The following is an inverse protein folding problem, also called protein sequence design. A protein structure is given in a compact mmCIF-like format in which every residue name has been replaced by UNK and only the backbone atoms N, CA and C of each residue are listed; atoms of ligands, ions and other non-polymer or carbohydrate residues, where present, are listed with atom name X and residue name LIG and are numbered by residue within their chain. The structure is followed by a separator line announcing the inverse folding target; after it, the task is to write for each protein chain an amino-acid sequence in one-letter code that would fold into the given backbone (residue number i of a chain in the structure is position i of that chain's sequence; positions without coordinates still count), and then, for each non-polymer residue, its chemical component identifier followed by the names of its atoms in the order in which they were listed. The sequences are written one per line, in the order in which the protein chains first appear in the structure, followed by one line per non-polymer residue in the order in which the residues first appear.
data_IF_548132240811
#
_entry.id   IF_548132240811
#
_cell.length_a   1.000
_cell.length_b   1.000
_cell.length_c   1.000
_cell.angle_alpha   90.00
_cell.angle_beta   90.00
_cell.angle_gamma   90.00
#
_symmetry.space_group_name_H-M   'P 1'
#
loop_
_entity.id
_entity.type
_entity.pdbx_description
1 polymer ?
#
# COMPACT_ATOMS: atom_id res chain seq x y z
N UNK A 1 -12.49 5.81 -22.85
CA UNK A 1 -12.27 5.44 -21.65
C UNK A 1 -10.38 6.08 -21.45
N UNK A 2 -9.36 5.42 -21.84
CA UNK A 2 -8.19 5.83 -21.57
C UNK A 2 -7.71 7.15 -21.30
N UNK A 3 -7.91 7.84 -22.76
CA UNK A 3 -7.67 9.18 -22.64
C UNK A 3 -7.54 10.10 -21.68
N UNK A 4 -9.32 10.07 -20.92
CA UNK A 4 -9.99 10.66 -19.77
C UNK A 4 -8.89 10.24 -18.34
N UNK A 5 -9.18 8.78 -18.53
CA UNK A 5 -8.46 8.40 -17.17
C UNK A 5 -6.68 8.86 -17.04
N UNK A 6 -6.71 8.67 -18.45
CA UNK A 6 -5.41 9.85 -18.73
C UNK A 6 -4.56 10.75 -17.90
N UNK A 7 -5.70 11.65 -18.05
CA UNK A 7 -5.75 13.14 -17.88
C UNK A 7 -5.74 13.25 -16.56
N UNK A 8 -6.91 12.29 -15.67
CA UNK A 8 -7.07 12.81 -14.54
C UNK A 8 -5.99 11.87 -13.83
N UNK A 9 -5.47 10.63 -14.29
CA UNK A 9 -4.33 10.39 -13.46
C UNK A 9 -2.71 11.44 -13.26
N UNK A 10 -2.90 11.91 -14.58
CA UNK A 10 -1.78 12.71 -14.72
C UNK A 10 -1.75 14.27 -13.70
N UNK A 11 -3.26 14.48 -13.51
CA UNK A 11 -3.52 15.81 -12.59
C UNK A 11 -3.31 14.88 -11.02
N UNK A 12 -3.92 13.73 -10.84
CA UNK A 12 -3.75 13.32 -9.24
C UNK A 12 -2.30 13.40 -9.20
N UNK A 13 -1.15 12.87 -10.16
CA UNK A 13 0.21 13.06 -9.86
C UNK A 13 0.44 14.10 -10.09
N UNK A 14 0.33 15.26 -10.69
CA UNK A 14 0.37 16.52 -10.18
C UNK A 14 0.22 17.23 -8.37
N UNK A 15 -1.28 16.56 -8.35
CA UNK A 15 -1.92 17.33 -7.15
C UNK A 15 -1.37 16.32 -5.82
N UNK A 16 -0.58 15.17 -6.15
CA UNK A 16 0.09 14.53 -5.45
C UNK A 16 1.58 14.95 -5.01
N UNK A 17 2.32 15.48 -5.98
CA UNK A 17 3.94 16.34 -5.99
C UNK A 17 4.33 14.53 -6.43
N UNK A 18 3.61 14.37 -7.20
CA UNK A 18 4.57 12.65 -8.07
C UNK A 18 5.07 13.09 -9.35
N UNK A 19 5.64 12.58 -9.82
CA UNK A 19 6.48 12.76 -11.43
C UNK A 19 5.22 11.98 -12.11
N UNK A 20 4.79 12.95 -13.29
CA UNK A 20 4.39 12.75 -14.18
C UNK A 20 4.37 12.21 -15.50
N UNK A 21 5.00 10.21 -15.22
CA UNK A 21 5.89 9.69 -15.73
C UNK A 21 5.28 9.21 -16.74
N UNK A 22 4.64 9.01 -17.98
CA UNK A 22 4.21 8.57 -18.89
C UNK A 22 4.07 6.91 -19.11
N UNK A 23 5.29 6.20 -18.45
CA UNK A 23 5.17 4.63 -18.35
C UNK A 23 4.28 4.30 -17.37
N UNK A 24 4.45 5.71 -15.91
CA UNK A 24 4.13 5.36 -14.75
C UNK A 24 2.10 5.37 -14.94
N UNK A 25 1.79 6.17 -16.13
CA UNK A 25 0.04 6.48 -15.91
C UNK A 25 -0.21 4.79 -16.97
N UNK A 26 0.99 4.74 -18.11
CA UNK A 26 0.19 3.44 -18.58
C UNK A 26 0.30 2.10 -17.89
N UNK A 27 1.24 1.95 -17.29
CA UNK A 27 1.20 0.71 -16.03
C UNK A 27 0.18 1.02 -15.24
N UNK A 28 -0.60 1.76 -14.83
CA UNK A 28 -1.88 2.35 -13.58
C UNK A 28 -2.95 1.68 -14.33
N UNK A 29 -2.85 2.28 -15.49
CA UNK A 29 -4.34 2.15 -16.41
C UNK A 29 -4.39 0.59 -16.92
N UNK A 30 -3.22 0.03 -17.11
CA UNK A 30 -3.36 -1.45 -17.50
C UNK A 30 -3.49 -2.23 -16.15
N UNK A 31 -3.29 -1.67 -14.97
CA UNK A 31 -3.23 -2.39 -13.75
C UNK A 31 -4.98 -2.31 -13.61
N UNK A 32 -5.96 -0.92 -14.05
CA UNK A 32 -7.05 -0.72 -13.63
C UNK A 32 -8.09 -2.15 -14.58
N UNK A 33 -7.45 -2.01 -16.08
CA UNK A 33 -7.70 -2.76 -16.89
C UNK A 33 -7.97 -4.34 -16.52
N UNK A 34 -6.90 -4.60 -16.18
CA UNK A 34 -6.80 -6.30 -15.46
C UNK A 34 -7.62 -6.40 -14.40
N UNK A 35 -7.30 -5.57 -13.47
CA UNK A 35 -8.26 -5.82 -12.32
C UNK A 35 -9.97 -5.88 -12.71
N UNK A 36 -10.20 -5.45 -13.40
CA UNK A 36 -11.75 -5.33 -14.27
C UNK A 36 -11.81 -6.50 -14.65
N UNK A 37 -11.12 -7.04 -15.44
CA UNK A 37 -11.15 -8.32 -16.17
C UNK A 37 -11.07 -9.54 -15.26
N UNK A 38 -10.26 -9.41 -14.35
CA UNK A 38 -10.00 -10.90 -13.54
C UNK A 38 -11.33 -10.17 -11.90
N UNK A 39 -12.03 -9.58 -11.85
CA UNK A 39 -12.83 -9.24 -11.25
C UNK A 39 -14.13 -9.68 -11.31
N UNK A 40 -14.57 -9.71 -12.87
CA UNK A 40 -15.66 -10.37 -13.11
C UNK A 40 -15.98 -11.89 -12.63
N UNK A 41 -14.70 -12.51 -13.08
CA UNK A 41 -14.60 -14.08 -12.37
C UNK A 41 -14.52 -14.18 -10.71
N UNK A 42 -13.45 -13.64 -10.41
CA UNK A 42 -13.03 -13.83 -9.47
C UNK A 42 -13.25 -13.01 -7.64
N UNK A 43 -13.89 -11.80 -8.58
CA UNK A 43 -14.82 -11.12 -6.81
C UNK A 43 -13.08 -10.16 -6.12
N UNK A 44 -12.30 -9.99 -7.05
CA UNK A 44 -11.50 -9.10 -6.22
C UNK A 44 -11.16 -8.32 -5.61
N UNK A 45 -12.13 -7.42 -5.80
CA UNK A 45 -12.72 -5.72 -4.67
C UNK A 45 -14.40 -6.27 -5.36
N UNK A 46 -14.80 -5.31 -3.86
CA UNK A 46 -15.92 -5.23 -4.39
C UNK A 46 -16.52 -3.82 -4.98
N UNK A 47 -15.44 -2.98 -5.46
CA UNK A 47 -15.60 -1.87 -6.58
C UNK A 47 -16.17 -2.85 -7.88
N UNK A 48 -16.51 -2.33 -8.75
CA UNK A 48 -17.11 -2.88 -10.08
C UNK A 48 -16.86 -1.68 -11.08
N UNK A 49 -17.06 -0.32 -10.68
CA UNK A 49 -17.14 1.05 -11.68
C UNK A 49 -15.55 1.32 -12.04
N UNK A 50 -15.00 1.47 -13.05
CA UNK A 50 -13.42 1.83 -13.35
C UNK A 50 -13.54 3.28 -12.50
N UNK A 51 -14.21 4.51 -12.56
CA UNK A 51 -13.88 5.29 -12.04
C UNK A 51 -13.89 5.71 -10.49
N UNK A 52 -14.30 4.39 -9.75
CA UNK A 52 -14.33 4.34 -8.40
C UNK A 52 -13.40 3.43 -8.44
N UNK A 53 -12.78 2.87 -8.99
CA UNK A 53 -11.20 1.91 -9.12
C UNK A 53 -10.37 2.77 -9.50
N UNK A 54 -10.46 3.62 -10.02
CA UNK A 54 -8.94 4.87 -10.24
C UNK A 54 -8.54 6.18 -8.99
N UNK A 55 -10.07 6.29 -8.64
CA UNK A 55 -10.06 6.91 -7.33
C UNK A 55 -10.00 6.56 -5.79
N UNK A 56 -10.58 5.62 -5.69
CA UNK A 56 -10.13 4.64 -4.15
C UNK A 56 -9.41 3.51 -4.30
N UNK A 57 -8.87 3.12 -5.34
CA UNK A 57 -7.73 2.27 -5.20
C UNK A 57 -6.74 3.12 -5.97
N UNK A 58 -6.39 3.38 -7.08
CA UNK A 58 -5.32 4.26 -7.06
C UNK A 58 -4.83 5.32 -6.86
N UNK A 59 -5.82 6.46 -6.63
CA UNK A 59 -5.62 7.05 -5.77
C UNK A 59 -5.33 7.64 -4.44
N UNK A 60 -5.74 6.66 -4.03
CA UNK A 60 -5.74 6.40 -2.67
C UNK A 60 -4.39 5.47 -2.05
N UNK A 61 -3.86 4.58 -3.13
CA UNK A 61 -2.59 4.17 -2.80
C UNK A 61 -1.36 4.67 -3.50
N UNK A 62 -1.53 5.81 -3.93
CA UNK A 62 -0.98 6.96 -4.58
C UNK A 62 -0.49 8.00 -3.57
N UNK A 63 -1.39 8.04 -2.61
CA UNK A 63 -1.58 9.49 -1.63
C UNK A 63 -0.28 8.66 -0.63
N UNK A 64 0.17 7.69 -0.26
CA UNK A 64 0.95 7.29 0.71
C UNK A 64 2.61 7.62 0.25
N UNK A 65 2.56 7.36 -1.41
CA UNK A 65 4.31 7.66 -1.80
C UNK A 65 5.03 8.62 -1.35
N UNK A 66 4.42 10.20 -1.39
CA UNK A 66 5.20 10.88 -0.46
C UNK A 66 5.31 10.90 0.91
N UNK A 67 4.62 10.63 1.74
CA UNK A 67 4.58 10.11 3.22
C UNK A 67 5.48 9.51 3.42
N UNK A 68 6.03 8.26 2.36
CA UNK A 68 7.00 7.17 2.58
C UNK A 68 8.19 7.64 2.27
N UNK A 69 7.85 8.25 1.48
CA UNK A 69 9.44 9.13 0.31
C UNK A 69 9.81 9.87 1.59
N UNK A 70 9.37 10.65 2.10
CA UNK A 70 9.49 11.81 3.00
C UNK A 70 10.44 10.89 4.53
N UNK A 71 9.60 9.64 4.88
CA UNK A 71 10.04 9.04 5.80
C UNK A 71 11.67 8.16 5.71
N UNK A 72 11.31 7.40 4.52
CA UNK A 72 12.68 6.90 3.86
C UNK A 72 13.59 7.87 3.93
N UNK A 73 13.64 9.24 3.13
CA UNK A 73 14.61 9.88 3.38
C UNK A 73 15.46 10.93 4.48
N UNK A 74 14.75 10.94 5.20
CA UNK A 74 15.23 11.02 6.52
C UNK A 74 15.81 9.94 7.55
N UNK A 75 16.26 8.27 7.02
CA UNK A 75 16.90 7.31 7.29
C UNK A 75 18.13 7.90 7.08
N UNK A 76 19.42 7.19 8.09
CA UNK A 76 20.51 7.05 7.38
C UNK A 76 20.50 5.39 7.05
N UNK A 77 20.33 5.48 5.74
CA UNK A 77 20.74 4.33 4.89
C UNK A 77 22.11 4.39 4.27
N UNK A 78 22.93 3.15 4.61
CA UNK A 78 23.61 3.10 4.00
C UNK A 78 23.61 3.03 2.31
N UNK A 79 23.92 3.46 1.06
CA UNK A 79 23.84 3.88 -0.29
C UNK A 79 23.43 2.31 -1.00
N UNK A 80 24.08 1.50 -0.43
CA UNK A 80 23.72 -0.07 -0.72
C UNK A 80 22.61 -0.78 -0.25
N UNK A 81 21.65 -0.29 0.68
CA UNK A 81 20.47 -1.19 1.19
C UNK A 81 19.15 -0.53 0.50
N UNK A 82 18.90 -2.05 -0.23
CA UNK A 82 17.24 -1.83 -0.93
C UNK A 82 16.22 -1.57 0.15
N UNK A 83 15.00 -0.78 -0.25
CA UNK A 83 14.21 -0.32 0.61
C UNK A 83 12.82 -1.65 0.34
N UNK A 84 13.02 -2.16 1.60
CA UNK A 84 11.85 -3.28 1.58
C UNK A 84 10.38 -2.67 2.21
N UNK A 85 9.53 -2.67 1.10
CA UNK A 85 7.68 -2.72 2.16
C UNK A 85 7.60 -4.16 1.89
N UNK A 86 6.46 -3.94 2.63
CA UNK A 86 5.62 -5.18 3.10
C UNK A 86 3.92 -4.87 3.23
N UNK A 87 3.41 -4.79 2.20
CA UNK A 87 2.06 -5.05 2.41
C UNK A 87 1.03 -6.55 2.78
N UNK A 88 0.66 -5.92 3.92
CA UNK A 88 -0.40 -7.21 4.21
C UNK A 88 -1.32 -7.19 3.98
N UNK A 89 -2.10 -8.29 4.15
CA UNK A 89 -3.85 -8.49 3.44
C UNK A 89 -3.50 -7.76 2.05
N UNK A 90 -3.11 -7.68 1.32
CA UNK A 90 -2.94 -6.85 -0.06
C UNK A 90 -4.39 -7.01 -0.81
N UNK A 91 -4.71 -7.85 -0.63
CA UNK A 91 -6.13 -8.34 -1.64
C UNK A 91 -5.41 -8.11 -3.27
N UNK A 92 -6.47 -7.38 -4.39
CA UNK A 92 -5.87 -7.14 -5.45
C UNK A 92 -4.11 -6.57 -5.47
N UNK A 93 -3.24 -6.44 -4.27
CA UNK A 93 -2.46 -5.99 -4.57
C UNK A 93 -2.39 -4.10 -4.36
N UNK A 94 -3.13 -3.89 -3.34
CA UNK A 94 -3.49 -2.34 -2.88
C UNK A 94 -2.98 -2.42 -1.67
N UNK A 95 -2.30 -1.03 -1.43
CA UNK A 95 -1.16 -0.63 -2.38
C UNK A 95 -0.15 -0.88 -3.00
N UNK A 96 0.46 -2.19 -2.99
CA UNK A 96 1.68 -2.58 -2.94
C UNK A 96 1.83 -2.78 -4.69
N UNK A 97 0.78 -3.13 -5.63
CA UNK A 97 1.62 -3.00 -7.05
C UNK A 97 1.43 -1.47 -7.50
N UNK A 98 0.62 -0.39 -6.81
CA UNK A 98 0.67 1.01 -7.37
C UNK A 98 1.78 1.39 -6.50
N UNK A 99 2.72 1.24 -5.40
CA UNK A 99 4.04 1.58 -4.92
C UNK A 99 4.88 1.16 -5.66
N UNK A 100 5.20 -0.26 -6.55
CA UNK A 100 6.11 -0.66 -6.90
C UNK A 100 6.08 -0.23 -8.65
N UNK A 101 4.53 0.60 -9.37
CA UNK A 101 5.07 1.14 -10.49
C UNK A 101 5.44 2.36 -9.72
N UNK A 102 4.71 3.13 -9.17
CA UNK A 102 5.63 4.47 -8.77
C UNK A 102 6.93 4.49 -8.58
N UNK A 103 7.47 3.58 -7.07
CA UNK A 103 8.71 3.47 -7.31
C UNK A 103 9.90 2.74 -7.42
N UNK A 104 10.68 2.35 -8.46
CA UNK A 104 11.22 1.26 -8.95
C UNK A 104 12.25 0.77 -8.16
N UNK A 105 12.73 1.59 -7.04
CA UNK A 105 13.97 1.45 -6.34
C UNK A 105 13.50 1.02 -4.91
N UNK A 106 12.51 0.53 -4.87
CA UNK A 106 11.37 0.04 -3.56
C UNK A 106 11.13 -1.27 -3.93
N UNK A 107 11.69 -2.73 -3.06
CA UNK A 107 11.31 -3.69 -3.14
C UNK A 107 9.96 -3.98 -2.57
N UNK A 108 8.79 -4.07 -2.90
CA UNK A 108 7.59 -4.40 -2.22
C UNK A 108 7.40 -6.14 -2.54
N UNK A 109 6.52 -6.34 -1.07
CA UNK A 109 6.15 -7.54 -0.96
C UNK A 109 4.62 -7.80 -1.27
N UNK A 110 3.69 -8.36 -1.53
CA UNK A 110 2.38 -8.39 -1.37
C UNK A 110 1.74 -9.63 -0.67
N UNK A 111 1.07 -9.73 0.65
CA UNK A 111 1.07 -10.61 1.42
C UNK A 111 -0.22 -11.03 1.36
N UNK A 112 -1.30 -11.91 0.98
CA UNK A 112 -2.57 -12.20 1.43
C UNK A 112 -2.72 -13.48 1.55
N UNK A 113 -3.69 -14.16 2.60
CA UNK A 113 -4.45 -15.56 2.60
C UNK A 113 -5.26 -16.19 1.58
N UNK A 114 -5.77 -15.53 0.58
CA UNK A 114 -6.30 -15.86 -0.17
C UNK A 114 -5.62 -15.80 -1.93
N UNK A 115 -5.90 -16.62 -1.97
CA UNK A 115 -4.76 -17.86 -3.56
C UNK A 115 -5.03 -17.16 -4.73
N UNK A 116 -6.06 -16.99 -4.65
CA UNK A 116 -6.73 -16.47 -6.46
C UNK A 116 -6.54 -14.82 -6.21
N UNK A 117 -6.08 -13.88 -5.10
CA UNK A 117 -5.46 -12.43 -5.12
C UNK A 117 -4.25 -12.62 -5.35
N UNK A 118 -3.25 -13.79 -4.79
CA UNK A 118 -1.91 -13.73 -4.98
C UNK A 118 -1.89 -14.04 -6.36
N UNK A 119 -2.45 -14.86 -6.72
CA UNK A 119 -2.20 -15.51 -8.50
C UNK A 119 -2.46 -13.86 -9.29
N UNK A 120 -3.65 -13.20 -8.91
CA UNK A 120 -3.73 -12.11 -9.86
C UNK A 120 -2.28 -11.35 -9.49
N UNK A 121 -1.92 -10.63 -8.49
CA UNK A 121 -0.36 -9.85 -8.05
C UNK A 121 0.15 -10.62 -8.93
N UNK A 122 0.86 -11.92 -8.61
CA UNK A 122 1.58 -12.41 -9.67
C UNK A 122 1.70 -12.62 -11.17
N UNK A 123 0.78 -12.14 -11.17
CA UNK A 123 -0.14 -11.99 -13.04
C UNK A 123 1.22 -10.47 -12.94
N UNK A 124 0.40 -9.49 -12.38
CA UNK A 124 0.65 -8.28 -12.48
C UNK A 124 2.54 -8.32 -12.41
N UNK A 125 3.21 -8.79 -11.99
CA UNK A 125 4.60 -8.36 -12.24
C UNK A 125 4.96 -8.63 -13.53
N UNK A 126 4.31 -9.70 -13.90
CA UNK A 126 4.77 -10.04 -15.77
C UNK A 126 4.44 -8.72 -16.54
N UNK A 127 2.61 -8.75 -16.33
CA UNK A 127 2.26 -8.05 -17.35
C UNK A 127 2.51 -6.15 -16.88
N UNK A 128 2.64 -6.03 -15.81
CA UNK A 128 3.25 -4.37 -15.68
C UNK A 128 4.80 -4.14 -15.97
N UNK A 129 5.27 -5.40 -16.60
CA UNK A 129 7.25 -5.40 -15.94
C UNK A 129 7.36 -4.55 -14.40
N UNK A 130 6.97 -5.57 -13.47
CA UNK A 130 7.52 -4.75 -12.23
C UNK A 130 8.93 -5.72 -11.62
N UNK A 131 9.18 -5.67 -11.61
CA UNK A 131 10.71 -6.58 -11.66
C UNK A 131 10.44 -6.48 -9.86
N UNK A 132 10.47 -5.45 -9.35
CA UNK A 132 10.79 -5.08 -7.83
C UNK A 132 9.37 -5.30 -6.80
N UNK A 133 8.60 -5.93 -7.34
CA UNK A 133 7.20 -6.56 -6.72
C UNK A 133 7.33 -7.83 -6.56
N UNK A 134 6.67 -8.98 -5.26
CA UNK A 134 6.57 -9.93 -5.36
C UNK A 134 5.51 -10.30 -4.81
N UNK A 135 4.81 -11.62 -5.27
CA UNK A 135 3.49 -12.36 -4.59
C UNK A 135 3.37 -13.32 -3.80
N UNK A 136 3.39 -13.11 -2.05
CA UNK A 136 2.73 -14.18 -1.40
C UNK A 136 1.47 -14.83 -0.71
N UNK A 137 1.18 -15.97 -1.28
CA UNK A 137 -0.06 -16.40 -0.64
C UNK A 137 0.39 -17.48 1.00
N UNK A 138 0.48 -16.54 1.96
CA UNK A 138 0.64 -17.19 3.10
C UNK A 138 -0.16 -16.54 4.06
N UNK A 139 -0.52 -17.21 5.47
CA UNK A 139 -0.76 -15.72 6.36
C UNK A 139 0.34 -15.45 7.14
N UNK A 140 0.16 -14.29 7.16
CA UNK A 140 1.52 -13.50 7.39
C UNK A 140 2.20 -14.10 8.87
N UNK A 141 1.26 -14.42 9.72
CA UNK A 141 1.60 -14.38 11.32
C UNK A 141 2.65 -15.92 10.90
N UNK A 142 2.78 -16.93 9.98
CA UNK A 142 3.49 -17.65 9.78
C UNK A 142 4.36 -17.86 8.77
N UNK A 143 4.68 -16.61 8.41
CA UNK A 143 6.15 -16.33 7.72
C UNK A 143 7.26 -15.71 8.39
N UNK A 144 8.21 -15.99 8.40
CA UNK A 144 9.58 -15.77 8.89
C UNK A 144 9.59 -13.79 9.00
N UNK A 145 10.18 -13.84 9.87
CA UNK A 145 10.57 -12.05 9.90
C UNK A 145 11.08 -11.46 8.61
N UNK A 146 10.38 -10.65 7.89
CA UNK A 146 10.86 -10.27 6.40
C UNK A 146 11.64 -8.99 6.53
N UNK A 147 11.92 -7.61 8.16
CA UNK A 147 12.80 -7.71 8.08
C UNK A 147 12.60 -5.97 7.35
N UNK A 148 11.29 -5.36 7.35
CA UNK A 148 10.85 -4.46 6.18
C UNK A 148 11.02 -3.28 7.10
N UNK A 149 11.26 -2.19 6.17
CA UNK A 149 11.21 -1.04 6.44
C UNK A 149 10.10 -0.15 6.86
N UNK A 150 9.21 -0.17 5.78
CA UNK A 150 7.60 -0.17 6.07
C UNK A 150 6.54 -1.68 6.00
N UNK A 151 6.09 -1.48 7.40
CA UNK A 151 4.68 -3.06 6.60
C UNK A 151 3.83 -2.12 6.44
N UNK A 152 3.06 -2.04 5.51
CA UNK A 152 1.75 -1.37 5.21
C UNK A 152 0.65 -2.63 4.88
N UNK A 153 -0.58 -1.77 5.57
CA UNK A 153 -1.88 -2.31 5.41
C UNK A 153 -3.05 -1.34 4.69
N UNK A 154 -3.93 -1.53 4.48
CA UNK A 154 -5.29 -1.51 4.12
C UNK A 154 -6.65 -2.12 4.24
N UNK A 155 -6.31 -2.84 5.24
CA UNK A 155 -7.28 -4.10 5.62
C UNK A 155 -7.67 -4.35 7.01
N UNK A 156 -6.86 -3.96 7.66
CA UNK A 156 -6.88 -4.08 9.59
C UNK A 156 -8.10 -3.71 9.73
N UNK A 157 -9.04 -4.63 10.67
CA UNK A 157 -10.13 -3.56 11.30
C UNK A 157 -9.68 -2.56 12.61
N UNK A 158 -8.37 -2.98 13.14
CA UNK A 158 -7.47 -2.63 14.28
C UNK A 158 -6.51 -2.69 14.09
N UNK A 159 -5.81 -1.55 14.77
CA UNK A 159 -4.41 -0.98 15.08
C UNK A 159 -3.76 -2.40 15.76
N UNK A 160 -4.09 -2.79 17.05
CA UNK A 160 -3.86 -3.88 17.57
C UNK A 160 -3.94 -5.42 16.95
N UNK A 161 -4.78 -6.22 16.04
CA UNK A 161 -4.79 -7.02 15.29
C UNK A 161 -3.54 -6.74 14.26
N UNK A 162 -3.28 -5.15 13.40
CA UNK A 162 -2.10 -5.29 12.88
C UNK A 162 -0.39 -5.09 13.25
N UNK A 163 -0.64 -4.67 14.48
CA UNK A 163 0.86 -4.75 15.38
C UNK A 163 0.91 -6.11 15.78
N UNK A 164 -0.16 -7.32 16.51
CA UNK A 164 0.21 -8.87 16.64
C UNK A 164 0.33 -9.53 14.98
N UNK A 165 -0.25 -9.14 14.71
CA UNK A 165 -0.45 -10.41 13.47
C UNK A 165 1.44 -10.02 12.06
N UNK A 166 1.67 -8.49 12.18
CA UNK A 166 2.19 -8.01 11.05
C UNK A 166 3.66 -7.62 12.26
N UNK A 167 3.28 -7.22 13.09
CA UNK A 167 4.82 -6.21 13.67
C UNK A 167 6.17 -7.01 13.50
N UNK A 168 6.24 -8.31 13.63
CA UNK A 168 7.43 -9.23 13.66
C UNK A 168 8.10 -8.86 12.42
N UNK A 169 7.49 -8.35 11.18
CA UNK A 169 8.01 -8.16 10.18
C UNK A 169 8.73 -6.69 10.02
N UNK A 170 8.65 -5.93 10.61
CA UNK A 170 9.28 -4.55 11.01
C UNK A 170 10.40 -5.10 11.71
N UNK A 171 11.67 -4.09 10.60
CA UNK A 171 13.53 -4.29 11.12
C UNK A 171 13.15 -3.31 12.99
N UNK A 172 14.49 -3.38 12.93
CA UNK A 172 14.65 -2.22 13.93
C UNK A 172 14.97 -0.73 13.53
N UNK A 173 14.07 0.06 14.28
CA UNK A 173 13.85 1.49 13.31
C UNK A 173 13.01 1.13 12.43
N UNK A 174 12.68 0.52 11.74
CA UNK A 174 11.27 0.44 10.98
C UNK A 174 9.73 1.21 11.20
N UNK A 175 8.36 1.36 10.31
CA UNK A 175 7.23 1.64 10.98
C UNK A 175 6.46 0.59 10.19
N UNK A 176 5.42 0.33 10.98
CA UNK A 176 3.76 0.46 10.75
C UNK A 176 3.27 1.68 10.02
N UNK A 177 2.17 1.33 8.72
CA UNK A 177 2.05 2.03 8.13
C UNK A 177 0.20 1.87 7.91
N UNK A 178 -0.31 2.50 9.19
CA UNK A 178 -1.34 1.74 8.64
C UNK A 178 -1.89 2.91 7.83
N UNK A 179 -3.34 2.64 6.65
CA UNK A 179 -4.52 3.40 6.00
C UNK A 179 -5.35 3.21 6.33
N UNK A 180 -5.86 4.31 7.23
CA UNK A 180 -7.32 4.38 7.68
C UNK A 180 -8.65 5.56 7.08
N UNK A 181 -9.83 5.29 7.05
CA UNK A 181 -10.85 6.16 6.36
C UNK A 181 -10.49 6.97 7.39
N UNK A 182 -10.26 7.48 8.56
CA UNK A 182 -10.82 8.23 9.92
C UNK A 182 -9.61 8.16 10.92
N UNK A 183 -9.53 9.24 12.05
CA UNK A 183 -8.44 8.97 12.65
C UNK A 183 -9.33 7.90 14.07
N UNK A 184 -8.38 6.45 13.91
CA UNK A 184 -9.14 5.67 14.56
C UNK A 184 -8.59 5.70 16.44
N UNK A 185 -9.36 7.12 17.28
CA UNK A 185 -9.42 6.66 18.47
C UNK A 185 -9.55 5.78 19.55
N UNK A 186 -10.30 5.24 19.04
CA UNK A 186 -10.86 3.94 19.68
C UNK A 186 -10.07 2.82 19.87
N UNK A 187 -9.40 3.05 18.27
CA UNK A 187 -8.38 1.56 18.41
C UNK A 187 -6.61 2.04 18.83
N UNK A 188 -6.23 3.49 18.75
CA UNK A 188 -5.45 3.86 19.60
C UNK A 188 -5.27 3.74 20.88
N UNK A 189 -6.46 3.92 21.59
CA UNK A 189 -6.77 3.34 23.61
C UNK A 189 -6.00 2.20 23.66
N UNK A 190 -6.48 1.13 22.86
CA UNK A 190 -6.53 -0.63 23.00
C UNK A 190 -4.93 -0.51 22.27
N UNK A 191 -4.53 0.06 21.31
CA UNK A 191 -3.45 -0.13 20.83
C UNK A 191 -1.93 0.21 21.84
N UNK A 192 -2.31 1.60 22.94
CA UNK A 192 -1.56 1.69 24.07
C UNK A 192 -1.73 1.20 25.05
N UNK A 193 -2.70 0.26 25.68
CA UNK A 193 -3.04 -0.61 26.99
C UNK A 193 -2.63 -1.94 26.65
N UNK A 194 -2.72 -2.43 25.53
CA UNK A 194 -2.27 -3.84 25.11
C UNK A 194 -1.52 -4.34 24.46
N UNK A 195 -0.35 -3.54 24.03
CA UNK A 195 0.93 -3.81 23.36
C UNK A 195 1.75 -3.02 23.36
N UNK A 196 3.15 -3.13 23.54
CA UNK A 196 4.54 -2.34 22.69
C UNK A 196 4.22 -1.69 21.96
N UNK A 197 3.36 -1.34 21.16
CA UNK A 197 3.67 -0.27 20.37
C UNK A 197 2.39 1.26 20.20
N UNK A 198 3.35 2.25 19.89
CA UNK A 198 2.15 3.45 20.05
C UNK A 198 2.29 4.12 18.60
N UNK A 199 0.79 4.85 18.69
CA UNK A 199 1.40 6.25 17.61
C UNK A 199 2.34 6.92 17.33
N UNK A 200 3.45 6.92 16.73
CA UNK A 200 4.14 7.92 16.40
C UNK A 200 3.75 8.70 16.29
N UNK A 201 3.04 9.41 14.81
CA UNK A 201 2.07 10.43 14.04
C UNK A 201 1.20 10.05 13.65
N UNK A 202 0.21 10.80 12.86
CA UNK A 202 -1.42 10.51 12.26
C UNK A 202 -0.57 11.94 11.05
N UNK A 203 -0.40 11.00 10.10
CA UNK A 203 -0.76 12.16 8.73
C UNK A 203 -2.58 11.77 7.30
N UNK A 204 -2.59 13.14 7.63
CA UNK A 204 -4.28 13.44 6.58
C UNK A 204 -3.56 13.02 5.96
N UNK A 205 -4.13 12.29 4.67
CA UNK A 205 -4.34 12.29 3.36
C UNK A 205 -5.15 12.52 2.67
N UNK A 206 -4.69 13.50 1.44
CA UNK A 206 -5.53 13.95 0.57
C UNK A 206 -5.44 13.24 -0.84
N UNK A 207 -6.37 12.41 -1.22
CA UNK A 207 -7.08 11.41 -2.40
C UNK A 207 -7.02 12.58 -3.19
N UNK A 208 -6.82 12.95 -4.38
CA UNK A 208 -7.65 13.16 -5.54
C UNK A 208 -8.94 12.59 -5.85
N UNK A 209 -9.82 13.33 -6.24
CA UNK A 209 -10.99 13.48 -6.54
C UNK A 209 -12.09 12.95 -5.75
N UNK A 210 -11.96 12.02 -4.38
CA UNK A 210 -12.15 11.57 -3.02
C UNK A 210 -12.60 12.54 -1.88
N UNK A 211 -14.18 12.63 -1.82
CA UNK A 211 -13.82 13.88 -0.50
C UNK A 211 -14.16 12.87 0.69
N UNK A 212 -13.98 12.01 1.01
CA UNK A 212 -13.93 10.78 2.22
C UNK A 212 -12.66 11.44 3.03
N UNK A 213 -12.73 11.73 4.34
CA UNK A 213 -11.26 11.57 4.86
C UNK A 213 -10.06 10.27 4.96
N UNK A 214 -9.29 10.47 4.76
CA UNK A 214 -8.38 9.82 4.58
C UNK A 214 -7.00 9.91 6.31
N UNK A 215 -6.44 8.57 6.42
CA UNK A 215 -5.28 9.00 7.49
C UNK A 215 -4.64 8.21 6.93
N UNK A 216 -3.05 8.38 7.20
CA UNK A 216 -1.93 7.29 7.98
C UNK A 216 -1.66 7.06 9.34
N UNK A 217 -1.83 6.42 9.49
CA UNK A 217 -1.30 6.11 11.35
C UNK A 217 0.06 5.40 11.47
N UNK A 218 0.94 6.46 11.63
CA UNK A 218 2.52 5.58 11.84
C UNK A 218 2.74 5.36 12.98
N UNK A 219 3.06 3.75 12.68
CA UNK A 219 3.02 2.80 14.70
C UNK A 219 4.71 2.97 14.49
N UNK A 220 5.31 2.87 15.75
CA UNK A 220 6.41 2.23 16.63
C UNK A 220 6.49 1.80 17.49
N UNK A 221 7.46 0.42 17.77
CA UNK A 221 7.91 -0.07 19.00
C UNK A 221 8.68 0.78 19.73
N UNK A 222 7.66 0.74 20.92
CA UNK A 222 8.63 0.85 21.96
C UNK A 222 9.72 0.32 22.64
N UNK A 223 10.88 0.64 23.01
CA UNK A 223 12.28 -0.11 22.74
C UNK A 223 12.29 -0.61 23.87
#
# INVERSE_FOLDING_TARGET
MSDIFSKRLNQALLDLGLDQDPALVRKLLDYINQLQRWNRTYNLTALRDPDQMLVQHIFDSLSIVRPFQNYLAGRNQSAQESVRIVDVGSGAGLPGVVLAAACSTWNITCIDAVEKKMAFVQQMVGALALPNLSAMHVRVEQQEPMQADIVVSRAFSSLLDFVNLAGRHVRAGGRIAAMKGKEPDLEIAALQSESNWQVERIESLTVPELEAQRCLVWLVQQG
#
